data_IF_420055785111
#
_entry.id   IF_420055785111
#
_cell.length_a   1.000
_cell.length_b   1.000
_cell.length_c   1.000
_cell.angle_alpha   90.00
_cell.angle_beta   90.00
_cell.angle_gamma   90.00
#
_symmetry.space_group_name_H-M   'P 1'
#
loop_
_entity.id
_entity.type
_entity.pdbx_description
1 polymer ?
#
# COMPACT_ATOMS: atom_id res chain seq x y z
N UNK A 1 -24.12 30.27 28.97
CA UNK A 1 -23.21 29.49 29.17
C UNK A 1 -23.26 28.32 27.90
N UNK A 2 -23.66 28.51 26.90
CA UNK A 2 -24.03 26.89 26.00
C UNK A 2 -22.69 26.79 25.64
N UNK A 3 -22.21 25.46 26.36
CA UNK A 3 -21.00 24.77 25.94
C UNK A 3 -20.84 24.30 24.52
N UNK A 4 -19.79 24.73 24.66
CA UNK A 4 -19.37 24.20 22.97
C UNK A 4 -18.82 22.82 22.43
N UNK A 5 -20.43 22.42 22.21
CA UNK A 5 -20.28 21.04 21.59
C UNK A 5 -19.83 20.82 20.12
N UNK A 6 -18.49 20.39 19.77
CA UNK A 6 -18.11 20.36 19.04
C UNK A 6 -18.19 19.64 18.11
N UNK A 7 -18.38 20.29 16.78
CA UNK A 7 -18.84 20.07 15.78
C UNK A 7 -19.27 19.06 15.30
N UNK A 8 -20.18 17.95 14.93
CA UNK A 8 -20.11 16.63 14.50
C UNK A 8 -19.61 16.22 13.22
N UNK A 9 -18.95 15.57 13.05
CA UNK A 9 -18.14 15.26 11.45
C UNK A 9 -18.92 13.84 11.32
N UNK A 10 -19.78 13.91 10.11
CA UNK A 10 -20.38 12.73 9.86
C UNK A 10 -19.37 11.26 8.90
N UNK A 11 -17.88 12.29 8.17
CA UNK A 11 -17.09 11.60 7.84
C UNK A 11 -16.33 10.46 8.33
N UNK A 12 -16.27 11.60 9.46
CA UNK A 12 -15.46 10.67 10.96
C UNK A 12 -15.75 10.57 12.15
N UNK A 13 -17.02 10.29 12.38
CA UNK A 13 -17.59 10.55 13.98
C UNK A 13 -17.29 10.25 14.93
N UNK A 14 -15.95 9.59 14.94
CA UNK A 14 -15.00 8.77 15.90
C UNK A 14 -13.76 9.52 15.91
N UNK A 15 -13.67 10.85 14.94
CA UNK A 15 -12.48 11.59 14.90
C UNK A 15 -11.12 10.37 15.05
N UNK A 16 -10.90 9.59 13.94
CA UNK A 16 -9.84 8.39 13.69
C UNK A 16 -8.67 9.70 13.19
N UNK A 17 -8.68 10.85 12.33
CA UNK A 17 -8.10 11.66 12.04
C UNK A 17 -6.97 12.33 13.62
N UNK A 18 -7.92 12.30 14.48
CA UNK A 18 -6.84 12.73 15.87
C UNK A 18 -6.21 12.09 16.55
N UNK A 19 -6.85 10.60 16.47
CA UNK A 19 -5.67 9.65 17.09
C UNK A 19 -4.46 9.22 16.06
N UNK A 20 -4.54 10.06 14.79
CA UNK A 20 -3.30 9.51 14.17
C UNK A 20 -2.26 10.85 14.26
N UNK A 21 -0.68 10.03 14.27
CA UNK A 21 0.20 10.92 14.34
C UNK A 21 0.34 11.74 13.04
N UNK A 22 1.58 12.84 12.85
CA UNK A 22 1.95 13.64 11.95
C UNK A 22 2.28 12.51 10.58
N UNK A 23 3.05 11.87 10.94
CA UNK A 23 4.01 10.81 9.90
C UNK A 23 2.41 10.08 9.51
N UNK A 24 1.58 9.24 10.19
CA UNK A 24 0.42 8.94 9.56
C UNK A 24 -0.71 9.26 8.70
N UNK A 25 -0.71 10.80 9.17
CA UNK A 25 -1.77 11.28 8.41
C UNK A 25 -0.79 11.62 7.16
N UNK A 26 0.52 12.42 7.09
CA UNK A 26 1.58 12.75 6.20
C UNK A 26 1.38 11.23 4.73
N UNK A 27 1.45 9.76 5.04
CA UNK A 27 1.71 9.10 4.18
C UNK A 27 0.03 9.02 3.94
N UNK A 28 -0.89 8.57 4.47
CA UNK A 28 -2.52 8.78 4.16
C UNK A 28 -2.17 9.64 2.91
N UNK A 29 -2.28 10.86 3.51
CA UNK A 29 -2.26 12.17 2.24
C UNK A 29 -1.57 11.91 1.41
N UNK A 30 -0.27 11.56 1.01
CA UNK A 30 0.12 10.75 0.02
C UNK A 30 0.01 9.93 -0.90
N UNK A 31 -0.51 8.92 0.06
CA UNK A 31 -1.30 7.66 -1.07
C UNK A 31 -2.63 7.97 -1.58
N UNK A 32 -3.48 8.92 -0.96
CA UNK A 32 -4.73 9.19 -1.09
C UNK A 32 -4.47 10.28 -2.53
N UNK A 33 -3.27 11.09 -2.37
CA UNK A 33 -2.93 11.80 -3.98
C UNK A 33 -2.75 11.30 -4.97
N UNK A 34 -1.80 9.95 -4.78
CA UNK A 34 -1.62 8.92 -5.91
C UNK A 34 -2.74 8.29 -6.42
N UNK A 35 -3.62 8.14 -5.78
CA UNK A 35 -4.68 7.02 -5.69
C UNK A 35 -5.80 7.70 -6.67
N UNK A 36 -6.00 9.37 -5.88
CA UNK A 36 -6.74 10.07 -6.59
C UNK A 36 -6.28 10.32 -8.31
N UNK A 37 -5.31 11.09 -7.98
CA UNK A 37 -4.45 11.41 -9.09
C UNK A 37 -4.18 10.68 -10.55
N UNK A 38 -3.58 9.48 -9.91
CA UNK A 38 -3.31 8.87 -10.60
C UNK A 38 -3.31 7.43 -10.78
N UNK A 39 -4.37 6.61 -10.20
CA UNK A 39 -5.27 5.85 -9.81
C UNK A 39 -6.50 5.50 -10.03
N UNK A 40 -7.48 6.44 -9.83
CA UNK A 40 -8.53 6.89 -10.38
C UNK A 40 -9.02 6.94 -12.11
N UNK A 41 -8.00 8.14 -12.56
CA UNK A 41 -8.45 7.96 -13.97
C UNK A 41 -8.18 6.89 -15.09
N UNK A 42 -7.48 5.80 -14.21
CA UNK A 42 -6.92 4.79 -15.13
C UNK A 42 -8.00 3.56 -14.72
N UNK A 43 -9.02 3.44 -13.41
CA UNK A 43 -9.64 2.44 -13.24
C UNK A 43 -10.50 1.76 -14.07
N UNK A 44 -11.56 2.95 -14.44
CA UNK A 44 -12.86 2.54 -15.84
C UNK A 44 -12.84 1.49 -16.41
N UNK A 45 -11.47 1.98 -17.14
CA UNK A 45 -11.02 1.25 -18.74
C UNK A 45 -10.03 0.18 -18.26
N UNK A 46 -9.06 0.21 -17.08
CA UNK A 46 -8.55 -1.10 -16.51
C UNK A 46 -9.48 -2.08 -16.98
N UNK A 47 -10.47 -1.67 -15.50
CA UNK A 47 -11.47 -2.58 -14.91
C UNK A 47 -12.25 -3.41 -16.33
N UNK A 48 -12.70 -2.06 -17.18
CA UNK A 48 -13.29 -3.08 -18.34
C UNK A 48 -13.04 -3.63 -19.36
N UNK A 49 -12.04 -3.51 -19.22
CA UNK A 49 -10.58 -4.31 -20.69
C UNK A 49 -9.74 -5.32 -20.01
N UNK A 50 -10.14 -5.51 -18.65
CA UNK A 50 -9.10 -6.80 -17.37
C UNK A 50 -7.92 -6.20 -17.88
N UNK A 51 -7.24 -5.20 -18.02
CA UNK A 51 -5.94 -4.60 -18.11
C UNK A 51 -5.23 -3.78 -16.94
N UNK A 52 -4.18 -3.85 -16.90
CA UNK A 52 -3.54 -3.17 -15.51
C UNK A 52 -2.43 -2.83 -16.69
N UNK A 53 -1.57 -1.24 -15.80
CA UNK A 53 -1.12 -0.74 -16.64
C UNK A 53 0.96 -1.41 -15.33
N UNK A 54 1.72 -2.06 -16.27
CA UNK A 54 2.50 -2.41 -14.93
C UNK A 54 3.20 -1.37 -14.67
N UNK A 55 3.61 0.38 -15.02
CA UNK A 55 3.87 1.25 -14.13
C UNK A 55 3.73 1.69 -13.43
N UNK A 56 2.51 1.56 -12.86
CA UNK A 56 2.04 1.37 -11.83
C UNK A 56 2.87 1.03 -10.42
N UNK A 57 3.08 0.15 -10.93
CA UNK A 57 4.48 -0.71 -9.54
C UNK A 57 5.70 0.09 -9.41
N UNK A 58 6.31 0.52 -10.41
CA UNK A 58 7.49 1.57 -10.72
C UNK A 58 6.98 2.98 -9.89
N UNK A 59 5.59 3.15 -10.11
CA UNK A 59 4.90 4.95 -9.36
C UNK A 59 5.02 4.49 -7.89
N UNK A 60 4.54 3.23 -7.85
CA UNK A 60 4.01 3.26 -5.74
C UNK A 60 5.44 3.00 -5.28
N UNK A 61 6.39 2.29 -6.00
CA UNK A 61 7.71 2.00 -5.44
C UNK A 61 8.44 3.66 -5.29
N UNK A 62 8.50 4.75 -6.21
CA UNK A 62 9.20 5.63 -6.50
C UNK A 62 8.35 6.76 -4.88
N UNK A 63 7.11 5.94 -4.71
CA UNK A 63 6.43 6.78 -3.84
C UNK A 63 6.71 6.07 -2.36
N UNK A 64 7.50 5.34 -2.16
CA UNK A 64 7.50 4.32 -0.88
C UNK A 64 6.06 3.85 -0.14
N UNK A 65 5.39 2.88 -1.41
CA UNK A 65 4.11 2.72 -1.26
C UNK A 65 4.65 1.13 -0.54
N UNK A 66 5.33 0.10 -1.52
CA UNK A 66 5.41 -0.53 -1.20
C UNK A 66 6.90 -1.82 -0.60
N UNK A 67 6.37 -2.43 0.64
CA UNK A 67 7.25 -2.88 1.35
C UNK A 67 7.00 -2.05 2.33
N UNK A 68 6.23 -1.06 2.53
CA UNK A 68 6.37 0.07 3.39
C UNK A 68 6.94 -0.01 5.08
N UNK A 69 6.43 -1.64 5.70
CA UNK A 69 6.87 -1.30 6.94
C UNK A 69 8.17 -2.10 6.93
N UNK A 70 8.98 -2.85 6.17
CA UNK A 70 10.32 -2.90 5.88
C UNK A 70 11.49 -1.87 6.41
N UNK A 71 12.24 -2.28 7.28
CA UNK A 71 13.46 -1.60 7.48
C UNK A 71 15.04 -1.31 6.67
N UNK A 72 14.99 -0.53 6.14
CA UNK A 72 16.31 -0.53 5.56
C UNK A 72 16.27 -1.21 3.89
N UNK A 73 16.98 -1.57 2.86
CA UNK A 73 17.25 -2.28 1.74
C UNK A 73 15.96 -0.74 0.96
N UNK A 74 15.99 0.34 1.32
CA UNK A 74 15.28 1.14 0.33
C UNK A 74 13.77 0.97 0.39
N UNK A 75 13.64 0.66 1.37
CA UNK A 75 12.14 0.73 2.16
C UNK A 75 11.96 1.99 2.74
N UNK A 76 10.66 2.62 3.18
CA UNK A 76 10.31 3.74 3.90
C UNK A 76 10.46 3.19 5.66
N UNK A 77 10.21 2.13 5.97
CA UNK A 77 9.98 1.42 7.85
C UNK A 77 9.16 2.03 8.23
N UNK A 78 8.30 2.64 7.51
CA UNK A 78 6.74 3.03 8.46
C UNK A 78 6.06 1.98 9.05
N UNK A 79 5.40 2.06 9.96
CA UNK A 79 4.47 1.57 10.68
C UNK A 79 3.31 0.97 10.18
N UNK A 80 2.67 -0.40 11.07
CA UNK A 80 1.22 -1.09 10.60
C UNK A 80 0.35 -0.36 10.28
N UNK A 81 0.17 0.90 11.23
CA UNK A 81 -1.18 1.78 11.03
C UNK A 81 -1.06 2.59 9.50
N UNK A 82 0.30 3.62 9.30
CA UNK A 82 0.46 4.06 8.19
C UNK A 82 0.47 2.64 6.85
N UNK A 83 0.72 1.50 7.20
CA UNK A 83 0.58 0.49 6.17
C UNK A 83 -1.24 0.25 5.49
N UNK A 84 -1.96 0.15 6.72
CA UNK A 84 -3.46 0.22 6.95
C UNK A 84 -3.92 1.14 5.90
N UNK A 85 -3.67 1.95 6.18
CA UNK A 85 -3.38 3.87 5.48
C UNK A 85 -3.16 3.84 4.31
N UNK A 86 -2.17 3.46 4.31
CA UNK A 86 -1.43 3.00 2.04
C UNK A 86 -2.99 2.04 1.68
N UNK A 87 -3.21 1.19 2.51
CA UNK A 87 -3.94 0.20 1.82
C UNK A 87 -5.58 0.61 2.12
N UNK A 88 -6.06 1.43 2.72
CA UNK A 88 -7.64 2.44 2.73
C UNK A 88 -7.69 2.98 1.12
N UNK A 89 -6.57 3.84 1.13
CA UNK A 89 -6.63 5.15 0.55
C UNK A 89 -6.19 4.38 -1.32
N UNK A 90 -5.54 3.57 -1.66
CA UNK A 90 -5.65 2.39 -2.71
C UNK A 90 -6.34 2.08 -2.98
N UNK A 91 -7.38 0.86 -2.36
CA UNK A 91 -8.67 0.49 -2.43
C UNK A 91 -9.99 1.57 -2.58
N UNK A 92 -9.93 2.66 -1.57
CA UNK A 92 -10.80 3.29 -2.27
C UNK A 92 -10.94 3.64 -3.77
N UNK A 93 -10.33 3.38 -4.71
CA UNK A 93 -10.13 3.63 -5.64
C UNK A 93 -10.83 1.82 -6.61
N UNK A 94 -9.76 1.09 -5.78
CA UNK A 94 -9.89 -0.48 -6.65
C UNK A 94 -9.18 -1.27 -5.99
N UNK A 95 -9.98 -2.46 -5.37
CA UNK A 95 -9.44 -3.53 -5.01
C UNK A 95 -8.15 -4.39 -5.46
N UNK A 96 -8.58 -4.16 -7.04
CA UNK A 96 -7.38 -4.76 -7.39
C UNK A 96 -5.77 -4.39 -7.47
N UNK A 97 -5.84 -3.16 -7.78
CA UNK A 97 -4.33 -2.40 -7.64
C UNK A 97 -4.48 -2.59 -5.84
N UNK A 98 -4.74 -2.51 -5.04
CA UNK A 98 -4.51 -2.70 -3.56
C UNK A 98 -4.31 -4.12 -3.27
N UNK A 99 -4.69 -5.28 -3.72
CA UNK A 99 -4.29 -6.66 -4.36
C UNK A 99 -2.87 -6.15 -4.30
N UNK A 100 -2.47 -6.14 -5.19
CA UNK A 100 -1.26 -5.68 -6.08
C UNK A 100 -0.30 -5.30 -5.10
N UNK A 101 -0.44 -4.56 -4.74
CA UNK A 101 0.20 -3.63 -3.38
C UNK A 101 0.92 -4.87 -2.27
N UNK A 102 -0.41 -5.60 -1.71
CA UNK A 102 -0.34 -6.17 -0.94
C UNK A 102 0.44 -7.27 -1.36
N UNK A 103 0.15 -8.09 -2.42
CA UNK A 103 1.13 -9.61 -3.03
C UNK A 103 2.58 -8.61 -3.02
N UNK A 104 2.81 -7.93 -3.36
CA UNK A 104 4.09 -7.53 -3.57
C UNK A 104 4.72 -7.22 -2.01
N UNK A 105 3.98 -6.63 -1.25
CA UNK A 105 4.81 -5.84 -0.31
C UNK A 105 4.78 -7.40 1.19
N UNK A 106 3.30 -7.75 1.31
CA UNK A 106 3.63 -8.68 2.42
C UNK A 106 3.35 -10.05 2.14
N UNK A 107 3.41 -10.43 0.56
CA UNK A 107 3.11 -11.84 0.04
C UNK A 107 4.85 -12.08 -0.44
N UNK A 108 5.23 -11.10 -0.85
CA UNK A 108 6.77 -11.28 -1.37
C UNK A 108 7.95 -10.76 -0.57
N UNK A 109 7.94 -9.49 -0.52
CA UNK A 109 8.94 -8.47 0.08
C UNK A 109 9.09 -8.69 1.97
N UNK A 110 7.75 -9.40 2.46
CA UNK A 110 8.06 -9.40 3.66
C UNK A 110 8.50 -10.80 3.99
N UNK A 111 8.14 -12.14 3.07
CA UNK A 111 8.90 -13.11 3.91
C UNK A 111 10.04 -13.72 3.40
N UNK A 112 10.52 -12.03 2.46
CA UNK A 112 12.19 -12.39 1.95
C UNK A 112 13.18 -11.71 2.68
N UNK A 113 12.12 -10.34 3.50
CA UNK A 113 12.82 -9.78 4.70
C UNK A 113 13.31 -10.47 6.05
N UNK A 114 11.76 -11.42 6.10
CA UNK A 114 11.71 -12.22 7.76
C UNK A 114 12.75 -13.82 7.57
N UNK A 115 12.90 -14.28 6.31
CA UNK A 115 13.35 -15.69 5.95
C UNK A 115 14.26 -15.76 4.86
N UNK A 116 14.39 -14.70 4.65
CA UNK A 116 15.78 -15.15 3.61
C UNK A 116 17.20 -14.78 4.45
N UNK A 117 17.71 -15.05 3.59
CA UNK A 117 19.34 -14.68 4.07
C UNK A 117 19.54 -13.55 3.19
N UNK A 118 20.46 -12.58 4.44
CA UNK A 118 21.20 -11.71 3.97
C UNK A 118 21.55 -10.78 2.48
N UNK A 119 22.37 -12.31 1.58
CA UNK A 119 22.37 -11.92 0.30
C UNK A 119 21.00 -12.17 -0.39
N UNK A 120 20.07 -12.76 0.05
CA UNK A 120 18.87 -12.52 -0.43
C UNK A 120 18.30 -11.04 -0.43
N UNK A 121 18.25 -10.13 0.55
CA UNK A 121 17.27 -9.56 1.02
C UNK A 121 18.26 -8.48 0.68
N UNK A 122 19.61 -8.59 0.24
CA UNK A 122 20.52 -7.31 -0.56
C UNK A 122 19.88 -7.27 -1.91
N UNK A 123 19.67 -8.61 -2.43
CA UNK A 123 20.32 -8.74 -3.97
C UNK A 123 18.53 -8.13 -4.48
N UNK A 124 17.24 -8.59 -3.81
CA UNK A 124 15.91 -9.03 -4.44
C UNK A 124 14.88 -7.27 -3.29
N UNK A 125 15.41 -7.35 -2.53
CA UNK A 125 14.58 -5.92 -1.59
C UNK A 125 14.40 -4.42 -2.25
N UNK A 126 15.58 -4.23 -2.76
CA UNK A 126 15.97 -2.98 -3.57
C UNK A 126 14.98 -2.89 -4.44
N UNK A 127 15.20 -3.71 -5.49
CA UNK A 127 14.27 -3.97 -6.58
C UNK A 127 13.28 -3.85 -6.61
N UNK A 128 12.50 -4.80 -5.51
CA UNK A 128 11.22 -4.93 -5.05
C UNK A 128 10.58 -3.87 -4.42
N UNK A 129 11.34 -2.78 -3.81
CA UNK A 129 11.14 -1.71 -2.97
C UNK A 129 10.83 -0.66 -4.35
N UNK A 130 11.34 -0.41 -5.40
CA UNK A 130 11.44 0.28 -6.48
C UNK A 130 10.18 0.65 -7.69
N UNK A 131 9.88 -0.71 -7.13
CA UNK A 131 8.48 -1.60 -9.01
C UNK A 131 9.38 -1.69 -9.83
N UNK A 132 10.83 -2.04 -9.85
CA UNK A 132 11.75 -2.75 -10.81
C UNK A 132 11.19 -3.76 -11.08
N UNK A 133 11.18 -4.74 -10.16
CA UNK A 133 10.73 -6.07 -9.98
C UNK A 133 9.21 -6.41 -9.48
N UNK A 134 8.76 -6.99 -10.31
CA UNK A 134 6.89 -7.79 -9.55
C UNK A 134 7.52 -8.69 -8.81
N UNK A 135 6.82 -9.22 -7.64
CA UNK A 135 6.94 -10.46 -7.59
C UNK A 135 5.12 -11.25 -7.55
N UNK A 136 4.98 -12.62 -6.91
CA UNK A 136 3.68 -12.86 -7.15
C UNK A 136 4.44 -14.30 -5.92
N UNK A 137 3.55 -14.99 -5.02
CA UNK A 137 3.43 -15.51 -4.58
C UNK A 137 2.72 -16.69 -4.67
N UNK A 138 3.21 -17.86 -5.13
CA UNK A 138 2.54 -19.51 -5.15
C UNK A 138 2.16 -20.36 -3.91
N UNK A 139 1.42 -20.19 -3.41
CA UNK A 139 0.84 -21.21 -2.26
C UNK A 139 -0.82 -22.34 -2.74
N UNK A 140 -1.40 -21.64 -3.11
CA UNK A 140 -2.47 -22.41 -3.90
C UNK A 140 -2.04 -23.08 -4.86
N UNK A 141 -3.06 -24.42 -5.19
CA UNK A 141 -3.00 -25.20 -6.11
C UNK A 141 -4.22 -25.68 -6.14
N UNK A 142 -4.39 -26.51 -7.26
CA UNK A 142 -5.61 -26.58 -7.77
C UNK A 142 -6.52 -27.51 -6.64
N UNK A 143 -6.24 -28.21 -6.27
CA UNK A 143 -6.76 -29.20 -5.15
C UNK A 143 -6.77 -28.39 -3.68
N UNK A 144 -5.90 -27.68 -3.28
CA UNK A 144 -5.61 -26.95 -2.29
C UNK A 144 -5.74 -25.52 -1.54
N UNK A 145 -6.66 -24.92 -1.74
CA UNK A 145 -7.26 -23.54 -1.46
C UNK A 145 -8.00 -23.25 -0.26
N UNK A 146 -8.99 -24.18 0.57
CA UNK A 146 -9.54 -23.71 1.91
C UNK A 146 -10.34 -25.09 2.00
#
# INVERSE_FOLDING_TARGET
>A
MAGDWAGFNWEDPFLMDGELNDEERMVRDSARQYAQNKLLPRVQLAFRNEHTDRAIFNEMGALGLLGSTIQGYGCPGVNYVSYGLIAREVERVDSGFRSMMSVQSSLVMYPIYTYGTEAQREKYLPKLASGEWVGCFGLTEPDHGS
#
